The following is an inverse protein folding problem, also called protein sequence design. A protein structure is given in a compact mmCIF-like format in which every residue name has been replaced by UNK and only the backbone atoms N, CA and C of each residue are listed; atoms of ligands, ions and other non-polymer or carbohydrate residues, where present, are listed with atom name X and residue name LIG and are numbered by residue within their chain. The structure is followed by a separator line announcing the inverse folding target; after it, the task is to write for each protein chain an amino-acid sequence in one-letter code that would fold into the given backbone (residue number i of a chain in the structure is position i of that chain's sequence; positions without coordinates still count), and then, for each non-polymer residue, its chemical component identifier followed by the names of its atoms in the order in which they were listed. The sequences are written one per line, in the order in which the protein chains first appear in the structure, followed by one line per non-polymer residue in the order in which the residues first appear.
data_IF_123785720108
#
_entry.id   IF_123785720108
#
_cell.length_a   1.000
_cell.length_b   1.000
_cell.length_c   1.000
_cell.angle_alpha   90.00
_cell.angle_beta   90.00
_cell.angle_gamma   90.00
#
_symmetry.space_group_name_H-M   'P 1'
#
loop_
_entity.id
_entity.type
_entity.pdbx_description
1 polymer ?
#
# COMPACT_ATOMS: atom_id res chain seq x y z
N UNK A 1 2.56 0.95 47.76
CA UNK A 1 1.61 0.64 46.74
C UNK A 1 0.59 1.41 46.38
N UNK A 2 -0.23 1.42 47.43
CA UNK A 2 -1.63 2.36 47.24
C UNK A 2 -1.39 3.14 45.76
N UNK A 3 -0.53 4.29 46.38
CA UNK A 3 -0.17 5.18 44.98
C UNK A 3 0.21 4.41 43.65
N UNK A 4 0.69 3.27 43.59
CA UNK A 4 1.21 2.77 42.90
C UNK A 4 0.16 2.12 42.17
N UNK A 5 -0.36 1.30 42.34
CA UNK A 5 -2.15 0.49 41.80
C UNK A 5 -2.71 1.91 41.62
N UNK A 6 -2.59 2.75 42.27
CA UNK A 6 -3.94 4.06 41.63
C UNK A 6 -2.78 4.77 40.53
N UNK A 7 -1.64 5.10 40.71
CA UNK A 7 -0.79 5.25 39.38
C UNK A 7 -1.46 4.19 37.95
N UNK A 8 -0.96 2.75 38.48
CA UNK A 8 -1.96 2.01 36.86
C UNK A 8 -3.25 2.04 36.81
N UNK A 9 -3.82 2.42 37.55
CA UNK A 9 -5.59 2.05 37.24
C UNK A 9 -5.72 4.20 36.26
N UNK A 10 -5.16 4.76 37.20
CA UNK A 10 -5.44 6.34 36.35
C UNK A 10 -5.01 6.27 34.67
N UNK A 11 -3.59 5.68 34.69
CA UNK A 11 -2.84 5.33 33.48
C UNK A 11 -3.81 4.85 32.66
N UNK A 12 -4.32 3.27 33.41
CA UNK A 12 -5.30 2.92 32.21
C UNK A 12 -6.61 3.53 31.45
N UNK A 13 -6.81 4.44 32.60
CA UNK A 13 -8.09 4.98 32.49
C UNK A 13 -8.11 6.43 31.31
N UNK A 14 -6.85 6.74 30.99
CA UNK A 14 -6.25 7.23 30.29
C UNK A 14 -6.01 9.02 31.18
N UNK A 15 -6.07 8.59 32.19
CA UNK A 15 -6.14 10.03 33.19
C UNK A 15 -5.07 10.58 33.77
N UNK A 16 -4.20 10.82 32.93
CA UNK A 16 -2.62 11.10 32.63
C UNK A 16 -2.33 12.06 33.53
N UNK A 17 -3.04 13.23 34.00
CA UNK A 17 -2.62 14.20 35.00
C UNK A 17 -2.71 13.17 36.63
N UNK A 18 -3.70 12.54 37.10
CA UNK A 18 -3.86 11.86 38.31
C UNK A 18 -2.78 10.62 38.17
N UNK A 19 -2.47 10.16 37.05
CA UNK A 19 -1.58 9.60 37.50
C UNK A 19 0.06 9.54 37.80
N UNK A 20 0.19 10.62 36.93
CA UNK A 20 1.75 11.27 36.96
C UNK A 20 1.40 11.53 38.77
N UNK A 21 0.56 12.14 39.28
CA UNK A 21 0.67 12.56 40.44
C UNK A 21 0.69 11.61 41.37
N UNK A 22 0.29 10.65 41.11
CA UNK A 22 -0.02 9.34 42.39
C UNK A 22 1.75 8.61 41.94
N UNK A 23 2.07 8.51 40.70
CA UNK A 23 3.39 8.06 40.51
C UNK A 23 4.53 8.49 41.31
N UNK A 24 4.45 9.77 41.11
CA UNK A 24 5.41 10.95 41.86
C UNK A 24 5.22 10.40 43.41
N UNK A 25 4.20 10.71 43.45
CA UNK A 25 4.05 10.24 45.38
C UNK A 25 4.71 8.87 45.68
N UNK A 26 4.17 7.92 45.28
CA UNK A 26 4.83 6.77 45.07
C UNK A 26 6.08 6.28 45.25
N UNK A 27 6.58 7.23 44.28
CA UNK A 27 8.82 7.52 43.96
C UNK A 27 8.66 8.46 45.05
N UNK A 28 8.32 9.04 45.70
CA UNK A 28 8.54 10.09 47.21
C UNK A 28 8.67 8.96 48.15
N UNK A 29 7.40 8.27 48.74
CA UNK A 29 6.97 7.77 49.62
C UNK A 29 8.13 5.83 49.59
N UNK A 30 8.54 5.99 48.70
CA UNK A 30 8.99 4.64 48.63
C UNK A 30 11.01 5.03 48.84
N UNK A 31 11.17 6.18 47.75
CA UNK A 31 12.30 6.89 48.98
C UNK A 31 12.63 6.91 49.91
N UNK A 32 11.44 7.69 50.67
CA UNK A 32 11.52 8.11 51.81
C UNK A 32 11.82 6.91 52.99
N UNK A 33 10.77 5.61 52.47
CA UNK A 33 10.66 4.25 53.01
C UNK A 33 12.07 3.77 53.11
N UNK A 34 12.73 3.59 51.79
CA UNK A 34 14.39 3.40 51.63
C UNK A 34 15.50 4.24 52.56
N UNK A 35 15.35 5.00 52.59
CA UNK A 35 16.27 5.77 53.36
C UNK A 35 16.05 5.47 54.84
N UNK A 36 14.65 5.65 55.57
CA UNK A 36 14.46 5.65 56.85
C UNK A 36 14.84 3.86 57.37
N UNK A 37 14.13 3.17 56.45
CA UNK A 37 14.37 1.68 57.23
C UNK A 37 14.80 0.70 56.25
N UNK A 38 15.41 1.06 55.35
CA UNK A 38 15.78 -0.28 54.12
C UNK A 38 17.15 -0.09 55.07
N UNK A 39 17.47 -1.68 55.12
CA UNK A 39 19.02 -2.31 55.33
C UNK A 39 19.33 -2.26 53.87
N UNK A 40 20.72 -2.24 53.41
CA UNK A 40 21.08 -2.16 52.45
C UNK A 40 21.82 -3.41 51.98
N UNK A 41 20.94 -3.97 50.68
CA UNK A 41 21.51 -5.12 50.06
C UNK A 41 20.10 -6.57 50.77
N UNK A 42 19.26 -6.13 51.91
CA UNK A 42 18.06 -7.21 51.78
C UNK A 42 17.23 -7.06 51.24
N UNK A 43 15.95 -7.82 51.24
CA UNK A 43 15.07 -8.06 49.94
C UNK A 43 14.27 -6.84 49.44
N UNK A 44 14.15 -6.16 51.06
CA UNK A 44 12.68 -5.39 50.73
C UNK A 44 13.56 -3.90 50.59
N UNK A 45 14.79 -3.62 50.62
CA UNK A 45 15.88 -2.67 50.31
C UNK A 45 15.82 -2.58 48.21
N UNK A 46 16.06 -3.66 47.97
CA UNK A 46 16.06 -4.14 46.53
C UNK A 46 15.02 -4.24 46.00
N UNK A 47 14.10 -4.85 46.36
CA UNK A 47 12.45 -4.34 45.83
C UNK A 47 11.79 -3.02 45.84
N UNK A 48 12.66 -2.30 46.65
CA UNK A 48 12.25 -0.39 46.50
C UNK A 48 13.36 0.06 45.43
N UNK A 49 14.20 -0.57 45.40
CA UNK A 49 15.20 0.43 44.33
C UNK A 49 14.18 -0.12 42.76
N UNK A 50 14.17 -1.43 42.80
CA UNK A 50 13.24 -1.72 41.06
C UNK A 50 11.94 -0.75 41.38
N UNK A 51 10.97 -0.82 42.34
CA UNK A 51 9.62 0.08 42.33
C UNK A 51 10.25 1.38 41.84
N UNK A 52 11.16 1.97 42.43
CA UNK A 52 11.56 3.52 42.24
C UNK A 52 11.91 3.66 40.94
N UNK A 53 12.61 2.53 39.88
CA UNK A 53 13.06 3.16 38.75
C UNK A 53 11.43 2.63 37.88
N UNK A 54 10.37 1.73 38.57
CA UNK A 54 9.60 2.06 37.80
C UNK A 54 8.71 2.89 37.78
N UNK A 55 8.53 3.63 38.94
CA UNK A 55 7.75 5.09 38.97
C UNK A 55 8.30 6.45 38.30
N UNK A 56 9.63 6.21 38.56
CA UNK A 56 10.03 7.06 37.47
C UNK A 56 10.04 6.88 36.14
N UNK A 57 9.92 5.70 35.57
CA UNK A 57 9.65 5.30 34.08
C UNK A 57 8.29 5.77 33.13
N UNK A 58 7.30 5.34 34.81
CA UNK A 58 5.87 6.03 33.95
C UNK A 58 5.35 7.34 35.05
N UNK A 59 6.22 7.74 35.72
CA UNK A 59 5.99 9.42 35.83
C UNK A 59 6.61 10.23 34.39
N UNK A 60 7.33 9.91 33.78
CA UNK A 60 8.39 10.53 32.70
C UNK A 60 7.42 9.92 31.60
N UNK A 61 6.88 8.58 31.26
CA UNK A 61 5.89 8.63 30.32
C UNK A 61 4.69 9.56 30.78
N UNK A 62 3.94 9.57 31.73
CA UNK A 62 2.61 10.21 31.87
C UNK A 62 2.66 11.88 31.67
N UNK A 63 4.10 12.21 32.35
CA UNK A 63 4.57 13.51 31.97
C UNK A 63 4.48 13.77 29.80
N UNK A 64 4.72 12.29 29.25
CA UNK A 64 5.07 13.14 28.02
C UNK A 64 3.66 13.25 27.39
N UNK A 65 2.45 12.89 27.78
CA UNK A 65 1.04 12.88 27.33
C UNK A 65 0.47 13.91 27.81
N UNK A 66 1.00 15.01 28.95
CA UNK A 66 0.90 16.51 29.57
C UNK A 66 1.73 17.31 28.21
N UNK A 67 2.42 17.19 27.90
CA UNK A 67 3.37 18.11 27.21
C UNK A 67 3.04 18.22 25.92
N UNK A 68 2.73 19.31 25.26
CA UNK A 68 2.42 19.76 23.65
C UNK A 68 3.56 19.63 22.75
N UNK A 69 4.56 20.08 23.35
CA UNK A 69 6.28 19.92 22.42
C UNK A 69 6.77 18.62 21.94
N UNK A 70 6.77 18.38 20.69
CA UNK A 70 7.43 16.88 20.20
C UNK A 70 8.60 16.60 20.75
N UNK A 71 9.83 18.04 20.75
CA UNK A 71 10.66 17.42 21.38
C UNK A 71 10.84 17.07 22.77
N UNK A 72 10.52 17.89 23.59
CA UNK A 72 10.64 17.54 24.84
C UNK A 72 9.27 16.22 25.37
N UNK A 73 8.68 15.84 24.62
CA UNK A 73 7.61 14.47 24.76
C UNK A 73 8.82 13.37 24.01
N UNK A 74 9.35 13.89 23.23
CA UNK A 74 10.30 12.94 22.61
C UNK A 74 11.47 12.19 24.20
N UNK A 75 11.87 13.65 24.54
CA UNK A 75 12.86 13.24 25.51
C UNK A 75 12.30 12.74 26.89
N UNK A 76 11.45 12.60 27.17
CA UNK A 76 10.42 11.94 28.16
C UNK A 76 10.45 10.83 28.52
N UNK A 77 9.99 10.32 26.89
CA UNK A 77 9.95 8.61 26.58
C UNK A 77 11.10 8.52 26.30
N UNK A 78 12.34 8.96 26.12
CA UNK A 78 13.73 8.75 26.17
C UNK A 78 13.80 7.95 27.59
N UNK A 79 14.00 9.12 28.49
CA UNK A 79 14.12 9.27 29.72
C UNK A 79 13.12 7.86 30.79
N UNK A 80 11.87 7.75 30.22
CA UNK A 80 10.86 6.69 30.13
C UNK A 80 11.61 5.52 30.06
N UNK A 81 11.68 4.54 28.93
CA UNK A 81 12.93 4.05 28.15
C UNK A 81 14.08 3.19 28.86
N UNK A 82 14.51 4.54 29.26
CA UNK A 82 15.85 4.40 30.60
C UNK A 82 15.77 3.88 31.87
N UNK A 83 15.05 4.12 32.16
CA UNK A 83 14.27 3.67 33.72
C UNK A 83 13.63 2.27 33.71
N UNK A 84 12.48 2.24 32.52
CA UNK A 84 12.07 0.92 32.84
C UNK A 84 13.27 -0.38 32.39
N UNK A 85 14.10 0.37 31.52
CA UNK A 85 15.17 -1.08 31.26
C UNK A 85 15.91 -0.94 32.34
N UNK A 86 16.24 -0.29 33.20
CA UNK A 86 16.81 -0.38 34.70
C UNK A 86 15.81 -1.25 35.44
N UNK A 87 14.66 -1.08 35.66
CA UNK A 87 13.45 -1.89 36.31
C UNK A 87 13.88 -3.57 36.08
N UNK A 88 13.67 -3.57 34.72
CA UNK A 88 14.22 -4.87 33.91
C UNK A 88 15.05 -5.70 34.34
N UNK A 89 16.66 -5.30 34.05
CA UNK A 89 17.55 -5.67 34.73
C UNK A 89 17.90 -5.57 35.81
N UNK A 90 16.92 -5.10 36.84
CA UNK A 90 17.77 -5.01 38.53
C UNK A 90 16.16 -6.34 38.72
N UNK A 91 15.42 -6.76 37.90
CA UNK A 91 14.70 -7.62 38.03
C UNK A 91 14.71 -9.40 37.10
N UNK A 92 15.82 -9.20 37.05
CA UNK A 92 16.71 -10.56 35.54
C UNK A 92 16.97 -12.00 36.42
N UNK A 93 17.26 -11.05 37.88
CA UNK A 93 17.53 -12.37 39.00
C UNK A 93 16.73 -12.48 39.82
N UNK A 94 15.48 -11.69 39.91
CA UNK A 94 14.31 -12.40 40.43
C UNK A 94 14.40 -13.62 39.74
N UNK A 95 13.72 -14.87 40.97
CA UNK A 95 13.09 -16.54 41.57
C UNK A 95 11.95 -16.13 40.68
N UNK A 96 11.21 -15.35 40.57
CA UNK A 96 10.26 -15.24 40.48
C UNK A 96 9.63 -14.73 38.84
N UNK A 97 9.94 -15.60 37.81
CA UNK A 97 9.82 -15.64 36.61
C UNK A 97 8.53 -14.50 35.62
N UNK A 98 7.33 -14.47 36.97
CA UNK A 98 6.07 -14.10 36.09
C UNK A 98 6.70 -12.53 36.27
N UNK A 99 6.76 -12.03 37.23
CA UNK A 99 7.69 -10.66 37.43
C UNK A 99 8.64 -10.06 37.13
N UNK A 100 9.58 -10.68 35.78
CA UNK A 100 10.43 -11.16 35.20
C UNK A 100 9.64 -10.58 33.57
N UNK A 101 8.76 -11.47 33.36
CA UNK A 101 8.41 -11.38 32.10
C UNK A 101 7.00 -10.26 32.16
N UNK A 102 6.52 -9.80 33.27
CA UNK A 102 5.69 -8.92 33.50
C UNK A 102 6.66 -7.19 32.91
N UNK A 103 7.45 -7.37 33.63
CA UNK A 103 8.95 -6.39 33.48
C UNK A 103 9.02 -5.82 32.05
N UNK A 104 9.49 -7.23 31.03
CA UNK A 104 9.79 -7.10 29.93
C UNK A 104 8.39 -6.51 29.04
N UNK A 105 7.12 -6.87 29.87
CA UNK A 105 5.78 -6.53 28.94
C UNK A 105 5.99 -5.29 29.05
N UNK A 106 5.69 -4.46 30.24
CA UNK A 106 5.50 -2.74 30.19
C UNK A 106 7.16 -2.27 29.64
N UNK A 107 7.90 -3.22 29.71
CA UNK A 107 9.42 -2.72 28.95
C UNK A 107 8.60 -1.86 27.13
N UNK A 108 8.39 -3.63 26.53
CA UNK A 108 7.80 -3.30 25.15
C UNK A 108 6.81 -2.56 25.09
N UNK A 109 5.80 -2.34 25.60
CA UNK A 109 4.71 -1.02 25.85
C UNK A 109 5.15 0.05 25.63
N UNK A 110 6.41 0.55 26.55
CA UNK A 110 6.47 1.75 26.40
C UNK A 110 7.87 2.16 25.31
N UNK A 111 8.40 1.02 24.55
CA UNK A 111 9.18 1.01 23.23
C UNK A 111 8.00 1.08 22.36
N UNK A 112 7.04 0.62 22.59
CA UNK A 112 5.78 0.74 21.25
C UNK A 112 5.19 2.22 21.60
N UNK A 113 5.22 3.49 22.53
CA UNK A 113 4.94 4.32 23.14
C UNK A 113 6.21 4.90 22.33
N UNK A 114 7.30 5.15 22.52
CA UNK A 114 8.38 5.37 21.83
C UNK A 114 8.28 5.42 20.52
N UNK A 115 8.05 4.35 20.29
CA UNK A 115 8.14 4.36 18.46
C UNK A 115 7.12 4.65 17.96
N UNK A 116 5.87 4.90 18.41
CA UNK A 116 4.71 5.31 17.57
C UNK A 116 4.85 7.02 17.45
N UNK A 117 5.11 8.02 18.41
CA UNK A 117 5.74 8.90 18.65
C UNK A 117 7.03 9.54 17.59
N UNK A 118 7.74 8.68 17.27
CA UNK A 118 8.75 8.83 16.71
C UNK A 118 8.36 8.59 15.33
N UNK A 119 7.15 7.89 15.01
CA UNK A 119 7.03 8.32 13.48
C UNK A 119 6.08 8.89 12.74
N UNK A 120 5.92 9.58 13.83
CA UNK A 120 5.63 11.20 13.86
C UNK A 120 6.39 12.72 12.66
N UNK A 121 7.68 12.10 13.69
CA UNK A 121 8.54 13.25 12.89
C UNK A 121 8.60 12.48 11.81
N UNK A 122 8.65 11.22 11.08
CA UNK A 122 8.92 11.03 9.66
C UNK A 122 7.26 10.75 8.60
N UNK A 123 6.28 11.36 9.24
CA UNK A 123 4.96 11.65 8.43
C UNK A 123 5.09 12.40 6.86
N UNK A 124 6.30 13.06 6.41
CA UNK A 124 6.18 13.29 5.17
C UNK A 124 7.56 12.51 4.25
N UNK A 125 8.06 11.40 5.15
CA UNK A 125 8.77 9.96 4.43
C UNK A 125 8.11 9.30 4.89
N UNK A 126 6.95 8.61 4.03
CA UNK A 126 6.13 7.67 4.45
C UNK A 126 7.54 6.46 4.86
N UNK A 127 8.71 5.76 3.72
CA UNK A 127 9.41 5.04 3.63
C UNK A 127 9.49 4.68 5.28
N UNK A 128 10.25 5.98 5.95
CA UNK A 128 11.27 6.30 7.23
C UNK A 128 9.90 5.69 8.45
N UNK A 129 8.66 6.01 8.10
CA UNK A 129 7.21 6.04 9.03
C UNK A 129 7.36 4.29 9.00
N UNK A 130 6.98 4.18 7.87
CA UNK A 130 6.31 2.52 7.99
C UNK A 130 7.67 1.75 8.68
N UNK A 131 9.09 1.84 8.68
CA UNK A 131 9.71 0.83 9.20
C UNK A 131 10.11 1.36 10.98
N UNK A 132 9.61 2.71 11.38
CA UNK A 132 9.16 2.50 12.58
C UNK A 132 7.71 2.25 13.36
N UNK A 133 7.00 2.27 12.58
CA UNK A 133 5.52 1.53 12.91
C UNK A 133 5.64 0.12 13.17
N UNK A 134 6.40 -0.74 12.09
CA UNK A 134 6.96 -1.74 12.31
C UNK A 134 7.74 -2.32 13.63
N UNK A 135 8.22 -1.63 13.84
CA UNK A 135 9.37 -1.69 14.85
C UNK A 135 8.09 -1.45 16.35
N UNK A 136 7.18 -0.42 16.57
CA UNK A 136 6.38 -0.23 17.49
C UNK A 136 5.50 -1.60 17.43
N UNK A 137 4.53 -2.39 16.05
CA UNK A 137 4.31 -3.34 16.09
C UNK A 137 4.83 -4.49 16.41
N UNK A 138 5.67 -4.92 16.48
CA UNK A 138 6.68 -6.09 17.09
C UNK A 138 6.48 -5.72 18.54
N UNK A 139 6.68 -4.64 19.18
CA UNK A 139 6.65 -4.36 20.35
C UNK A 139 5.82 -3.93 21.26
N UNK A 140 4.19 -3.89 20.82
CA UNK A 140 3.07 -3.62 21.06
C UNK A 140 2.58 -5.53 20.85
N UNK A 141 3.13 -6.21 19.93
CA UNK A 141 2.34 -7.64 20.28
C UNK A 141 3.25 -8.27 21.06
N UNK A 142 4.19 -8.27 21.29
CA UNK A 142 5.17 -8.79 22.91
C UNK A 142 4.49 -7.97 23.97
N UNK A 143 4.00 -7.01 24.00
CA UNK A 143 3.39 -6.24 25.12
C UNK A 143 2.16 -6.86 25.54
N UNK A 144 1.21 -7.30 24.54
CA UNK A 144 0.09 -7.78 24.56
C UNK A 144 0.16 -9.25 24.74
N UNK A 145 0.56 -9.77 23.97
CA UNK A 145 1.13 -11.38 24.51
C UNK A 145 1.04 -11.52 25.99
N UNK A 146 1.44 -11.01 27.11
CA UNK A 146 1.76 -11.09 28.34
C UNK A 146 0.54 -10.60 29.54
N UNK A 147 0.02 -9.05 28.63
CA UNK A 147 -0.69 -8.10 29.53
C UNK A 147 -2.15 -8.04 28.95
N UNK A 148 -2.55 -8.85 27.76
CA UNK A 148 -4.01 -8.81 26.76
C UNK A 148 -4.79 -7.74 27.37
N UNK A 149 -4.47 -6.39 26.75
CA UNK A 149 -5.12 -5.73 26.87
C UNK A 149 -4.95 -4.60 26.00
N UNK A 150 -4.38 -4.73 24.56
CA UNK A 150 -4.07 -4.48 23.17
C UNK A 150 -4.84 -4.51 22.08
N UNK A 151 -5.77 -5.04 22.37
CA UNK A 151 -6.42 -5.47 20.69
C UNK A 151 -6.34 -4.12 19.70
N UNK A 152 -7.03 -3.17 20.28
CA UNK A 152 -7.83 -1.62 19.59
C UNK A 152 -6.36 -1.04 19.09
N UNK A 153 -5.29 -1.06 19.96
CA UNK A 153 -4.16 -0.22 19.44
C UNK A 153 -3.54 -0.93 18.20
N UNK A 154 -3.10 -2.27 18.47
CA UNK A 154 -3.17 -3.41 17.33
C UNK A 154 -3.44 -2.91 16.40
N UNK A 155 -4.98 -3.08 15.87
CA UNK A 155 -5.83 -3.10 14.44
C UNK A 155 -5.51 -1.50 14.34
N UNK A 156 -5.21 -0.54 14.89
CA UNK A 156 -5.01 1.10 14.59
C UNK A 156 -3.87 1.10 13.59
N UNK A 157 -2.67 0.14 14.59
CA UNK A 157 -1.38 0.20 14.22
C UNK A 157 -1.34 -0.33 12.53
N UNK A 158 -1.99 -1.49 12.98
CA UNK A 158 -1.67 -2.65 11.24
C UNK A 158 -2.83 -1.62 10.61
N UNK A 159 -3.92 -1.17 10.45
CA UNK A 159 -4.49 -0.49 9.47
C UNK A 159 -3.23 1.04 9.24
N UNK A 160 -2.53 1.59 9.92
CA UNK A 160 -1.44 2.63 9.40
C UNK A 160 -0.33 1.79 8.55
N UNK A 161 0.05 0.89 9.16
CA UNK A 161 0.98 -0.10 8.45
C UNK A 161 0.47 -0.13 6.71
N UNK A 162 -0.88 -0.91 7.11
CA UNK A 162 -1.35 -0.98 5.71
C UNK A 162 -1.74 -0.53 4.43
N UNK A 163 -1.78 1.06 5.22
CA UNK A 163 -1.83 2.43 4.27
C UNK A 163 -0.96 2.87 3.90
N UNK A 164 0.25 2.83 4.21
CA UNK A 164 1.63 2.86 4.01
C UNK A 164 2.04 2.01 3.15
N UNK A 165 1.94 0.64 3.45
CA UNK A 165 1.95 -0.22 1.91
C UNK A 165 1.60 -0.39 1.34
N UNK A 166 0.24 0.26 0.87
CA UNK A 166 -0.70 0.35 -0.50
C UNK A 166 -0.08 1.31 -1.19
N UNK A 167 0.10 2.36 -0.32
CA UNK A 167 0.89 3.61 -1.01
C UNK A 167 1.98 3.49 -1.83
N UNK A 168 2.67 2.71 -0.90
CA UNK A 168 4.01 2.14 -1.50
C UNK A 168 4.10 1.27 -2.95
N UNK A 169 3.23 0.61 -2.96
CA UNK A 169 2.78 -0.38 -3.85
C UNK A 169 2.18 -0.15 -4.91
N UNK A 170 1.57 1.02 -4.93
CA UNK A 170 0.61 2.02 -5.81
C UNK A 170 1.89 2.89 -6.61
N UNK A 171 2.56 3.77 -5.75
CA UNK A 171 3.82 4.25 -6.15
C UNK A 171 4.83 3.35 -7.48
N UNK A 172 5.12 2.07 -7.00
CA UNK A 172 5.78 1.20 -7.86
C UNK A 172 5.13 0.69 -8.97
N UNK A 173 3.86 0.60 -8.71
CA UNK A 173 3.18 0.25 -9.97
C UNK A 173 2.86 1.29 -11.31
N UNK A 174 2.68 2.61 -10.34
CA UNK A 174 2.54 3.79 -11.21
C UNK A 174 4.20 3.41 -11.93
N UNK A 175 5.32 3.66 -11.16
CA UNK A 175 6.35 3.99 -11.78
C UNK A 175 6.57 2.95 -12.85
N UNK A 176 6.13 1.83 -12.42
CA UNK A 176 6.41 0.46 -13.93
C UNK A 176 5.22 0.92 -15.17
N UNK A 177 4.88 1.34 -14.57
CA UNK A 177 3.28 1.78 -15.66
C UNK A 177 4.15 2.59 -17.00
N UNK A 178 4.27 4.06 -16.09
CA UNK A 178 4.89 5.16 -16.65
C UNK A 178 6.00 4.45 -17.55
N UNK A 179 7.03 3.73 -16.89
CA UNK A 179 7.89 3.06 -17.63
C UNK A 179 7.87 2.36 -19.19
N UNK A 180 6.77 1.49 -18.75
CA UNK A 180 5.97 0.68 -19.63
C UNK A 180 5.27 1.36 -21.02
N UNK A 181 4.74 2.25 -20.76
CA UNK A 181 4.01 3.71 -22.04
C UNK A 181 5.17 4.30 -22.26
N UNK A 182 6.22 4.41 -22.16
CA UNK A 182 7.45 5.36 -22.27
C UNK A 182 8.51 4.30 -23.32
N UNK A 183 7.98 3.19 -23.20
CA UNK A 183 8.63 1.96 -24.13
C UNK A 183 7.76 1.81 -25.54
N UNK A 184 6.07 1.61 -24.88
CA UNK A 184 5.56 1.93 -26.21
C UNK A 184 6.01 2.44 -27.16
N UNK A 185 5.94 4.24 -26.73
CA UNK A 185 6.44 5.51 -27.49
C UNK A 185 7.73 5.16 -28.21
N UNK A 186 8.45 4.69 -27.76
CA UNK A 186 9.67 4.22 -28.40
C UNK A 186 9.83 2.42 -28.91
N UNK A 187 8.67 2.04 -29.07
CA UNK A 187 8.61 1.03 -29.86
C UNK A 187 9.45 -0.04 -29.50
N UNK A 188 10.14 -0.22 -27.87
CA UNK A 188 10.04 -1.50 -27.57
C UNK A 188 9.39 -2.35 -26.63
N UNK A 189 8.40 -2.77 -27.41
CA UNK A 189 7.30 -3.69 -27.09
C UNK A 189 7.45 -4.35 -26.02
N UNK A 190 8.52 -5.55 -26.67
CA UNK A 190 8.90 -6.32 -24.76
C UNK A 190 9.46 -5.97 -23.74
N UNK A 191 9.98 -5.08 -23.97
CA UNK A 191 10.31 -4.49 -22.20
C UNK A 191 8.91 -3.41 -22.27
N UNK A 192 8.25 -2.78 -22.89
CA UNK A 192 7.05 -2.75 -22.30
C UNK A 192 5.91 -3.37 -21.88
N UNK A 193 5.66 -4.28 -22.36
CA UNK A 193 4.95 -5.75 -22.12
C UNK A 193 5.22 -6.42 -20.61
N UNK A 194 6.83 -6.30 -20.25
CA UNK A 194 7.34 -6.85 -18.73
C UNK A 194 6.88 -5.91 -17.94
N UNK A 195 7.21 -4.24 -17.90
CA UNK A 195 6.84 -3.46 -17.05
C UNK A 195 5.39 -3.58 -16.48
N UNK A 196 4.70 -3.69 -17.86
CA UNK A 196 3.08 -3.13 -17.60
C UNK A 196 2.55 -4.62 -16.96
N UNK A 197 3.03 -6.09 -17.51
CA UNK A 197 3.06 -6.86 -16.54
C UNK A 197 3.29 -6.75 -14.82
N UNK A 198 4.36 -6.18 -14.56
CA UNK A 198 4.66 -6.16 -13.24
C UNK A 198 3.75 -4.88 -12.76
N UNK A 199 3.68 -3.46 -13.30
CA UNK A 199 2.49 -2.57 -13.07
C UNK A 199 1.06 -3.16 -12.85
N UNK A 200 0.64 -4.25 -13.45
CA UNK A 200 -0.47 -4.95 -13.23
C UNK A 200 -0.66 -5.89 -11.64
N UNK A 201 0.86 -6.72 -11.71
CA UNK A 201 0.82 -7.21 -10.01
C UNK A 201 0.61 -6.93 -9.16
N UNK A 202 1.56 -5.30 -9.28
CA UNK A 202 1.14 -4.33 -8.08
C UNK A 202 0.07 -4.35 -7.59
N UNK A 203 -0.74 -3.71 -8.80
CA UNK A 203 -1.92 -3.05 -8.54
C UNK A 203 -2.89 -4.28 -8.16
N UNK A 204 -2.87 -5.48 -8.33
CA UNK A 204 -3.79 -6.36 -7.99
C UNK A 204 -3.20 -6.82 -6.47
N UNK A 205 -1.86 -6.73 -5.89
CA UNK A 205 -1.65 -6.27 -4.76
C UNK A 205 -1.98 -5.55 -3.92
N UNK A 206 -1.74 -4.29 -4.82
CA UNK A 206 -2.96 -3.36 -3.50
C UNK A 206 -4.52 -3.59 -3.31
N UNK A 207 -4.44 -3.90 -4.04
CA UNK A 207 -6.41 -4.39 -4.05
C UNK A 207 -6.43 -5.36 -2.88
N UNK A 208 -5.54 -6.36 -2.39
CA UNK A 208 -5.42 -7.57 -1.49
C UNK A 208 -5.52 -6.73 -0.30
N UNK A 209 -5.03 -5.47 -0.11
CA UNK A 209 -5.01 -4.50 0.87
C UNK A 209 -6.10 -3.50 1.29
N UNK A 210 -6.61 -3.60 0.55
CA UNK A 210 -7.76 -2.88 0.73
C UNK A 210 -8.39 -2.98 1.44
N UNK A 211 -8.96 -1.55 2.32
CA UNK A 211 -9.96 -1.90 3.39
C UNK A 211 -11.43 -1.28 3.09
N UNK A 212 -11.17 -0.37 2.00
CA UNK A 212 -13.05 -0.29 1.42
C UNK A 212 -12.89 -0.95 -0.40
N UNK A 213 -14.16 -1.01 0.15
CA UNK A 213 -14.77 -1.79 -1.15
C UNK A 213 -14.42 -1.17 -2.45
N UNK A 214 -14.78 0.35 -2.58
CA UNK A 214 -14.78 1.01 -3.45
C UNK A 214 -13.35 1.14 -4.34
N UNK A 215 -11.64 1.46 -3.57
CA UNK A 215 -10.48 1.61 -3.54
C UNK A 215 -9.83 0.09 -4.15
N UNK A 216 -10.47 -1.13 -3.13
CA UNK A 216 -10.26 -2.28 -3.84
C UNK A 216 -10.80 -2.68 -5.40
N UNK A 217 -11.67 -2.03 -6.03
CA UNK A 217 -12.17 -2.01 -7.19
C UNK A 217 -11.76 -1.87 -8.18
N UNK A 218 -10.75 -0.25 -7.63
CA UNK A 218 -10.21 0.74 -8.10
C UNK A 218 -9.05 0.44 -9.26
N UNK A 219 -8.24 -0.66 -7.87
CA UNK A 219 -6.80 -1.42 -8.00
C UNK A 219 -7.23 -2.13 -8.82
N UNK A 220 -7.84 -3.26 -8.60
CA UNK A 220 -8.69 -4.80 -9.65
C UNK A 220 -8.55 -3.84 -10.47
N UNK A 221 -9.18 -2.99 -11.46
CA UNK A 221 -9.34 -2.37 -12.42
C UNK A 221 -8.32 -1.84 -13.12
N UNK A 222 -7.43 -1.17 -12.72
CA UNK A 222 -5.89 -0.49 -12.81
C UNK A 222 -5.12 -1.41 -13.06
N UNK A 223 -5.06 -3.00 -12.28
CA UNK A 223 -4.62 -4.19 -12.77
C UNK A 223 -5.53 -4.88 -14.11
N UNK A 224 -6.57 -4.91 -14.43
CA UNK A 224 -6.84 -5.48 -16.07
C UNK A 224 -6.76 -4.33 -16.24
N UNK A 225 -6.37 -3.05 -16.67
CA UNK A 225 -6.20 -1.73 -17.74
C UNK A 225 -4.59 -1.93 -18.03
N UNK A 226 -3.85 -1.94 -16.96
CA UNK A 226 -2.49 -2.46 -17.46
C UNK A 226 -1.87 -3.69 -17.42
N UNK A 227 -2.59 -4.46 -17.61
CA UNK A 227 -2.93 -6.04 -17.98
C UNK A 227 -3.07 -6.00 -20.06
N UNK A 228 -4.33 -5.25 -19.99
CA UNK A 228 -4.64 -4.88 -21.33
C UNK A 228 -3.53 -4.33 -22.32
N UNK A 229 -3.02 -3.52 -21.64
CA UNK A 229 -1.82 -2.72 -22.19
C UNK A 229 -0.77 -3.46 -22.29
N UNK A 230 -0.25 -4.47 -21.51
CA UNK A 230 0.49 -5.42 -21.79
C UNK A 230 0.47 -6.11 -22.79
N UNK A 231 -0.96 -7.00 -23.22
CA UNK A 231 -1.02 -7.89 -24.25
C UNK A 231 -1.16 -6.64 -25.39
N UNK A 232 -1.53 -5.50 -25.45
CA UNK A 232 -1.56 -4.67 -27.00
C UNK A 232 0.39 -4.27 -27.13
N UNK A 233 1.26 -4.57 -26.15
CA UNK A 233 2.46 -4.17 -26.65
C UNK A 233 3.07 -5.35 -27.15
N UNK A 234 2.42 -6.85 -26.32
CA UNK A 234 3.36 -8.03 -26.98
C UNK A 234 2.35 -8.31 -28.54
N UNK A 235 1.16 -7.97 -28.99
CA UNK A 235 0.39 -7.76 -30.27
C UNK A 235 1.30 -7.11 -31.05
N UNK A 236 1.49 -5.85 -31.09
CA UNK A 236 2.14 -4.78 -31.74
C UNK A 236 3.89 -5.78 -32.26
N UNK A 237 4.44 -6.28 -31.24
CA UNK A 237 5.68 -7.49 -31.52
C UNK A 237 5.40 -7.85 -32.87
N UNK A 238 4.53 -8.74 -31.96
CA UNK A 238 3.85 -9.97 -33.43
C UNK A 238 3.54 -9.47 -34.47
N UNK A 239 2.69 -8.48 -34.20
CA UNK A 239 2.37 -7.82 -35.92
C UNK A 239 3.54 -6.96 -36.73
N UNK A 240 3.97 -5.90 -35.93
CA UNK A 240 4.80 -5.27 -36.64
C UNK A 240 6.45 -5.85 -36.78
N UNK A 241 6.81 -6.54 -36.41
CA UNK A 241 8.14 -6.85 -35.58
C UNK A 241 8.21 -8.27 -36.79
N UNK A 242 7.58 -9.25 -36.14
CA UNK A 242 7.55 -10.75 -36.24
C UNK A 242 6.82 -11.24 -37.61
N UNK A 243 6.05 -10.58 -37.70
CA UNK A 243 5.26 -10.35 -39.28
C UNK A 243 4.00 -11.69 -39.20
N UNK A 244 3.05 -11.77 -37.94
CA UNK A 244 2.62 -12.63 -37.55
C UNK A 244 0.88 -12.07 -36.68
N UNK A 245 0.32 -11.81 -38.02
CA UNK A 245 -1.00 -11.15 -37.96
C UNK A 245 -1.90 -12.16 -37.23
N UNK A 246 -2.14 -13.33 -37.16
CA UNK A 246 -3.19 -14.26 -36.81
C UNK A 246 -2.68 -13.92 -35.04
N UNK A 247 -1.65 -14.24 -34.61
CA UNK A 247 -1.52 -14.49 -33.04
C UNK A 247 -1.92 -13.01 -32.97
N UNK A 248 -1.16 -11.58 -33.35
CA UNK A 248 -1.30 -10.73 -32.64
C UNK A 248 -2.81 -10.16 -32.50
N UNK A 249 -3.62 -10.72 -33.47
CA UNK A 249 -5.20 -10.54 -33.53
C UNK A 249 -5.49 -11.18 -32.51
N UNK A 250 -5.38 -12.43 -32.05
CA UNK A 250 -5.98 -13.26 -31.09
C UNK A 250 -5.70 -12.74 -29.27
N UNK A 251 -4.53 -12.24 -29.52
CA UNK A 251 -3.84 -11.22 -28.01
C UNK A 251 -4.48 -9.89 -27.91
N UNK A 252 -4.76 -8.74 -29.16
CA UNK A 252 -6.05 -7.92 -29.36
C UNK A 252 -7.55 -8.37 -28.83
N UNK A 253 -7.75 -9.75 -28.89
CA UNK A 253 -8.91 -10.20 -28.22
C UNK A 253 -9.01 -10.15 -27.30
N UNK A 254 -7.75 -10.84 -26.73
CA UNK A 254 -7.88 -10.69 -24.83
C UNK A 254 -7.42 -9.54 -24.72
N UNK A 255 -7.02 -8.70 -25.16
CA UNK A 255 -7.14 -7.56 -24.49
C UNK A 255 -8.26 -6.46 -24.30
N UNK A 256 -9.11 -7.15 -25.40
CA UNK A 256 -10.17 -6.26 -25.18
C UNK A 256 -11.35 -6.99 -23.96
N UNK A 257 -10.93 -8.04 -24.30
CA UNK A 257 -11.86 -8.99 -23.06
C UNK A 257 -11.32 -8.69 -21.69
N UNK A 258 -10.48 -8.48 -21.45
CA UNK A 258 -9.84 -8.12 -19.90
C UNK A 258 -9.94 -6.36 -19.77
N UNK A 259 -10.14 -5.46 -20.96
CA UNK A 259 -10.80 -4.25 -21.05
C UNK A 259 -12.19 -4.15 -20.12
N UNK A 260 -13.19 -5.41 -21.07
CA UNK A 260 -14.43 -5.94 -20.60
C UNK A 260 -14.58 -6.00 -18.94
N UNK A 261 -13.35 -6.70 -18.28
CA UNK A 261 -13.54 -7.10 -17.27
C UNK A 261 -12.95 -5.70 -16.28
N UNK A 262 -12.04 -4.83 -16.75
CA UNK A 262 -12.02 -3.79 -16.05
C UNK A 262 -13.33 -2.69 -16.14
N UNK A 263 -14.17 -2.29 -16.98
CA UNK A 263 -15.26 -1.74 -17.24
C UNK A 263 -16.22 -1.93 -15.95
N UNK A 264 -16.73 -3.79 -16.09
CA UNK A 264 -17.16 -4.12 -15.06
C UNK A 264 -17.10 -3.86 -13.73
N UNK A 265 -15.48 -3.42 -13.30
CA UNK A 265 -14.69 -3.56 -12.04
C UNK A 265 -14.91 -1.76 -11.98
N UNK A 266 -15.35 -1.00 -12.82
CA UNK A 266 -15.46 0.25 -12.69
C UNK A 266 -16.75 0.84 -12.55
N UNK A 267 -17.62 0.11 -13.27
CA UNK A 267 -19.37 0.58 -12.98
C UNK A 267 -19.54 0.93 -11.65
N UNK A 268 -19.37 0.31 -10.70
CA UNK A 268 -19.36 1.15 -9.15
C UNK A 268 -18.61 2.35 -8.82
N UNK A 269 -17.99 2.55 -9.37
CA UNK A 269 -16.72 3.70 -9.09
C UNK A 269 -17.58 5.04 -9.66
N UNK A 270 -18.84 4.98 -10.32
CA UNK A 270 -19.51 6.50 -10.92
C UNK A 270 -18.62 7.34 -12.02
N UNK A 271 -17.51 6.98 -12.08
CA UNK A 271 -16.44 7.90 -12.96
C UNK A 271 -16.13 7.97 -14.15
N UNK A 272 -17.57 9.04 -14.85
CA UNK A 272 -17.95 8.81 -15.93
C UNK A 272 -16.88 8.57 -17.34
N UNK A 273 -16.01 9.56 -17.38
CA UNK A 273 -14.92 10.05 -17.76
C UNK A 273 -13.71 8.74 -18.09
N UNK A 274 -13.29 8.06 -16.94
CA UNK A 274 -12.86 7.12 -16.81
C UNK A 274 -13.68 5.68 -17.96
N UNK A 275 -14.81 5.75 -17.71
CA UNK A 275 -15.63 4.88 -18.29
C UNK A 275 -15.62 4.62 -19.60
N UNK A 276 -15.88 5.71 -19.94
CA UNK A 276 -15.60 5.91 -21.53
C UNK A 276 -14.47 6.33 -22.15
N UNK A 277 -13.54 6.49 -21.18
CA UNK A 277 -12.27 6.42 -22.15
C UNK A 277 -11.85 4.90 -21.78
N UNK A 278 -12.23 4.33 -21.52
CA UNK A 278 -11.76 2.65 -21.07
C UNK A 278 -13.37 1.87 -22.08
N UNK A 279 -14.18 2.22 -22.78
CA UNK A 279 -14.99 1.84 -23.95
C UNK A 279 -14.51 2.12 -25.03
N UNK A 280 -14.10 3.37 -25.17
CA UNK A 280 -12.90 3.79 -26.37
C UNK A 280 -12.11 2.73 -26.29
N UNK A 281 -10.91 2.55 -25.12
CA UNK A 281 -10.02 1.20 -25.83
C UNK A 281 -10.45 0.05 -25.81
N UNK A 282 -11.17 -0.04 -25.07
CA UNK A 282 -11.99 -1.31 -25.45
C UNK A 282 -12.16 -1.65 -27.17
N UNK A 283 -13.13 -0.14 -27.61
CA UNK A 283 -13.86 -0.39 -28.91
C UNK A 283 -12.42 -0.35 -29.74
N UNK A 284 -11.25 0.16 -29.19
CA UNK A 284 -9.82 0.52 -30.41
C UNK A 284 -9.22 -1.06 -30.09
N UNK A 285 -9.34 -1.69 -29.59
CA UNK A 285 -8.51 -3.09 -29.43
C UNK A 285 -9.51 -4.19 -30.25
N UNK A 286 -10.49 -3.99 -30.52
CA UNK A 286 -11.56 -4.58 -31.12
C UNK A 286 -11.37 -3.98 -32.06
N UNK A 287 -10.90 -3.33 -32.83
CA UNK A 287 -10.83 -2.87 -34.40
C UNK A 287 -9.09 -2.99 -34.48
N UNK A 288 -8.14 -3.39 -33.81
CA UNK A 288 -7.44 -3.79 -34.13
C UNK A 288 -6.88 -5.25 -34.12
N UNK A 289 -7.63 -6.17 -33.30
CA UNK A 289 -8.17 -7.79 -33.60
C UNK A 289 -8.20 -7.87 -35.10
N UNK A 290 -9.51 -7.25 -35.63
CA UNK A 290 -10.16 -7.49 -36.85
C UNK A 290 -9.45 -7.08 -37.81
N UNK A 291 -8.54 -5.94 -37.62
CA UNK A 291 -7.39 -4.90 -38.51
C UNK A 291 -6.11 -6.53 -38.74
N UNK A 292 -5.92 -6.78 -37.74
CA UNK A 292 -4.43 -7.84 -38.06
C UNK A 292 -5.03 -9.02 -38.42
N UNK A 293 -6.19 -9.71 -38.32
CA UNK A 293 -7.06 -10.29 -38.67
C UNK A 293 -7.13 -10.16 -40.59
N UNK A 294 -7.63 -8.95 -40.65
CA UNK A 294 -7.62 -8.63 -42.22
C UNK A 294 -6.38 -9.01 -43.19
N UNK A 295 -5.54 -8.51 -41.85
CA UNK A 295 -4.13 -8.92 -42.81
C UNK A 295 -3.42 -10.15 -43.03
N UNK A 296 -4.49 -10.52 -42.04
CA UNK A 296 -3.27 -12.16 -42.22
C UNK A 296 -4.32 -12.95 -43.45
N UNK A 297 -5.70 -12.65 -43.44
CA UNK A 297 -6.57 -13.28 -44.61
C UNK A 297 -6.01 -12.16 -45.62
N UNK A 298 -5.64 -11.49 -46.01
CA UNK A 298 -4.74 -10.35 -47.45
C UNK A 298 -3.79 -11.75 -47.52
N UNK A 299 -2.48 -11.94 -46.63
CA UNK A 299 -1.74 -12.44 -46.80
C UNK A 299 -1.75 -13.87 -47.23
N UNK A 300 -2.92 -14.78 -47.14
CA UNK A 300 -3.78 -15.74 -47.58
C UNK A 300 -3.90 -15.40 -48.86
N UNK A 301 -3.92 -14.68 -49.51
CA UNK A 301 -4.50 -14.08 -50.48
C UNK A 301 -6.20 -14.42 -50.86
N UNK A 302 -6.98 -14.72 -49.32
CA UNK A 302 -8.66 -14.42 -49.39
C UNK A 302 -9.08 -13.11 -49.96
N UNK A 303 -8.52 -11.91 -50.34
CA UNK A 303 -8.95 -10.95 -50.73
C UNK A 303 -10.27 -10.23 -50.70
N UNK A 304 -11.63 -11.12 -50.87
CA UNK A 304 -12.92 -11.09 -50.40
C UNK A 304 -13.20 -10.82 -48.90
N UNK A 305 -12.45 -11.68 -48.28
CA UNK A 305 -12.76 -12.18 -46.67
C UNK A 305 -11.94 -10.79 -45.77
N UNK A 306 -10.55 -10.90 -46.76
CA UNK A 306 -10.07 -9.60 -45.86
C UNK A 306 -11.01 -8.40 -46.04
N UNK A 307 -11.57 -7.99 -47.24
CA UNK A 307 -11.70 -6.56 -47.78
C UNK A 307 -13.28 -6.62 -46.65
N UNK A 308 -14.01 -7.49 -46.20
CA UNK A 308 -14.87 -7.41 -45.17
C UNK A 308 -14.37 -7.41 -44.05
N UNK A 309 -13.63 -7.98 -43.30
CA UNK A 309 -12.88 -7.70 -42.35
C UNK A 309 -12.31 -6.19 -41.84
N UNK A 310 -11.71 -5.78 -42.86
CA UNK A 310 -10.85 -4.35 -43.18
C UNK A 310 -12.68 -3.63 -42.96
N UNK A 311 -13.42 -3.37 -43.78
CA UNK A 311 -14.37 -2.76 -43.60
C UNK A 311 -14.95 -2.77 -42.50
N UNK A 312 -15.04 -3.98 -41.76
CA UNK A 312 -15.43 -3.96 -39.88
C UNK A 312 -15.08 -3.35 -39.23
N UNK A 313 -13.46 -3.74 -39.17
CA UNK A 313 -12.36 -2.54 -38.48
C UNK A 313 -13.13 -0.96 -38.83
N UNK A 314 -12.82 -0.81 -39.83
CA UNK A 314 -12.92 0.71 -39.92
C UNK A 314 -14.00 1.51 -39.21
N UNK A 315 -15.34 0.52 -39.23
CA UNK A 315 -16.34 0.81 -38.57
C UNK A 315 -16.40 0.77 -37.21
N UNK A 316 -15.97 0.57 -36.76
CA UNK A 316 -15.21 0.03 -35.31
C UNK A 316 -14.21 1.18 -34.98
N UNK A 317 -13.49 1.30 -35.86
CA UNK A 317 -12.69 3.04 -35.50
C UNK A 317 -13.54 4.51 -35.67
N UNK A 318 -14.46 3.62 -36.44
CA UNK A 318 -15.20 5.21 -36.62
C UNK A 318 -16.23 5.22 -35.14
N UNK A 319 -16.63 4.24 -34.60
CA UNK A 319 -17.46 4.33 -33.28
C UNK A 319 -16.63 4.66 -32.37
N UNK A 320 -15.39 4.05 -32.43
CA UNK A 320 -14.32 4.36 -30.73
C UNK A 320 -13.77 5.65 -30.90
N UNK A 321 -13.67 6.68 -32.60
CA UNK A 321 -13.58 8.17 -32.79
C UNK A 321 -15.02 8.82 -31.82
N UNK A 322 -15.90 8.36 -32.22
CA UNK A 322 -17.22 9.48 -31.53
C UNK A 322 -17.07 9.03 -30.35
N UNK A 323 -17.24 7.93 -29.25
CA UNK A 323 -16.25 8.14 -27.70
C UNK A 323 -15.23 8.75 -27.34
N UNK A 324 -14.12 8.63 -28.47
CA UNK A 324 -13.21 9.07 -27.92
C UNK A 324 -13.26 10.96 -27.43
N UNK A 325 -13.73 11.61 -28.56
CA UNK A 325 -14.50 12.78 -28.81
C UNK A 325 -15.46 13.38 -26.88
N UNK A 326 -16.15 12.25 -26.77
CA UNK A 326 -16.55 12.37 -25.56
C UNK A 326 -15.45 12.11 -24.55
N UNK A 327 -14.26 11.47 -24.26
CA UNK A 327 -13.80 11.04 -23.45
C UNK A 327 -12.41 11.98 -23.58
N UNK A 328 -12.50 12.66 -24.40
CA UNK A 328 -11.42 13.68 -24.34
C UNK A 328 -10.08 13.84 -24.75
N UNK A 329 -9.78 12.49 -25.14
CA UNK A 329 -8.53 11.47 -25.19
C UNK A 329 -7.81 11.93 -26.81
N UNK A 330 -6.74 13.22 -26.73
CA UNK A 330 -6.00 13.48 -27.49
C UNK A 330 -5.23 12.28 -28.37
N UNK A 331 -4.44 11.51 -27.65
CA UNK A 331 -3.45 10.65 -28.18
C UNK A 331 -4.66 9.40 -28.56
N UNK A 332 -5.57 9.12 -28.17
CA UNK A 332 -6.67 8.10 -28.78
C UNK A 332 -6.69 8.64 -30.07
N UNK A 333 -6.72 9.61 -30.26
CA UNK A 333 -7.66 10.09 -31.45
C UNK A 333 -6.35 9.96 -32.87
N UNK A 334 -4.99 10.14 -32.43
CA UNK A 334 -3.80 9.91 -33.39
C UNK A 334 -3.29 8.50 -33.56
N UNK A 335 -3.72 7.56 -32.43
CA UNK A 335 -3.81 6.26 -33.21
C UNK A 335 -4.98 5.90 -33.92
N UNK A 336 -6.44 6.11 -33.77
CA UNK A 336 -7.16 5.93 -34.55
C UNK A 336 -7.01 6.10 -35.69
N UNK A 337 -6.17 7.43 -35.79
CA UNK A 337 -6.12 7.87 -37.34
C UNK A 337 -5.36 7.55 -38.14
N UNK A 338 -4.09 6.82 -37.53
CA UNK A 338 -2.89 6.00 -37.88
C UNK A 338 -3.93 4.53 -38.42
N UNK A 339 -4.37 3.98 -37.67
CA UNK A 339 -4.76 2.70 -37.91
C UNK A 339 -5.76 2.24 -38.89
N UNK A 340 -6.44 3.98 -38.89
CA UNK A 340 -7.58 4.15 -40.56
C UNK A 340 -6.55 4.30 -41.66
N UNK A 341 -5.54 4.98 -41.85
CA UNK A 341 -4.92 4.83 -43.09
C UNK A 341 -4.44 3.49 -43.03
N UNK A 342 -3.72 2.75 -42.55
CA UNK A 342 -3.36 1.50 -42.38
C UNK A 342 -4.41 0.71 -43.34
N UNK A 343 -5.63 0.23 -43.02
CA UNK A 343 -6.57 -0.31 -42.93
C UNK A 343 -7.10 0.08 -44.85
N UNK A 344 -7.18 1.55 -44.78
CA UNK A 344 -7.24 2.44 -45.87
C UNK A 344 -6.05 1.27 -47.00
N UNK A 345 -5.04 2.01 -46.62
CA UNK A 345 -4.05 1.03 -47.84
C UNK A 345 -4.64 -0.64 -48.13
N UNK A 346 -4.83 -1.09 -47.50
CA UNK A 346 -4.53 -2.54 -47.54
C UNK A 346 -6.28 -2.61 -48.28
N UNK A 347 -6.98 -2.29 -47.83
CA UNK A 347 -8.49 -2.28 -49.05
C UNK A 347 -8.10 -1.90 -50.59
N UNK A 348 -7.18 -0.83 -50.05
CA UNK A 348 -7.02 -0.33 -51.82
C UNK A 348 -6.38 -1.33 -52.77
N UNK A 349 -5.33 -2.08 -51.77
CA UNK A 349 -4.22 -3.35 -52.45
C UNK A 349 -5.35 -4.34 -52.57
N UNK A 350 -6.31 -4.44 -51.70
CA UNK A 350 -7.15 -5.64 -51.87
C UNK A 350 -7.90 -5.53 -53.26
N UNK A 351 -8.77 -4.84 -52.86
CA UNK A 351 -9.12 -3.99 -54.36
C UNK A 351 -8.89 -4.07 -55.45
N UNK A 352 -7.89 -4.02 -55.64
CA UNK A 352 -6.60 -4.24 -56.91
C UNK A 352 -6.57 -5.56 -57.65
N UNK A 353 -6.49 -6.70 -56.66
CA UNK A 353 -5.95 -7.78 -56.49
C UNK A 353 -7.47 -9.21 -56.90
N UNK A 354 -8.63 -8.22 -56.83
CA UNK A 354 -9.55 -8.32 -57.45
C UNK A 354 -9.69 -8.43 -58.89
#
# INVERSE_FOLDING_TARGET
MLYLINGDKFFSQKEYKKANENYEEAQKLITRSRASRGIEKDTIWQEMVKWIAYCESYTNLSKSYLVKDFSEKIELLKKSKAAIKDFVEKRKYDENIILDIYAKAKENYIKYIYYINLAQKYEKNTRMQKKILLKARRKLLLAHFILNHYEEEIDDLDFKIDELTKTHIVERAEMYWNKGTLLISQSDFMSAHKYLLLASQYYERASKICSEFIELRLYLALSKITESSGLEAKANELYRRQDKPLEASKLFEEAYEVVDESLGLLATIHNEVLINNMTAQRSYYEALALEAKGISLFDEEKYKESIEIFEQSMQKLEETERLVVEGSSEHLQEYIRLAKNEIEGYLSMAKTML
#
